data_IF_445287983131
#
_entry.id   IF_445287983131
#
_cell.length_a   1.000
_cell.length_b   1.000
_cell.length_c   1.000
_cell.angle_alpha   90.00
_cell.angle_beta   90.00
_cell.angle_gamma   90.00
#
_symmetry.space_group_name_H-M   'P 1'
#
loop_
_entity.id
_entity.type
_entity.pdbx_description
1 polymer ?
#
# COMPACT_ATOMS: atom_id res chain seq x y z
N UNK A 1 42.39 -16.94 23.38
CA UNK A 1 41.98 -16.48 23.57
C UNK A 1 41.02 -16.28 23.33
N UNK A 2 41.08 -16.09 23.25
CA UNK A 2 39.81 -16.45 23.42
C UNK A 2 39.45 -15.81 23.06
N UNK A 3 39.07 -16.02 23.17
CA UNK A 3 38.18 -15.91 22.61
C UNK A 3 36.72 -15.74 22.88
N UNK A 4 37.05 -15.97 22.92
CA UNK A 4 36.01 -15.42 22.73
C UNK A 4 35.21 -14.96 22.46
N UNK A 5 35.22 -15.54 22.65
CA UNK A 5 34.27 -15.04 22.36
C UNK A 5 33.61 -14.51 22.06
N UNK A 6 33.24 -14.42 21.90
CA UNK A 6 32.49 -14.46 22.05
C UNK A 6 31.32 -14.08 22.00
N UNK A 7 31.34 -14.36 21.75
CA UNK A 7 30.05 -14.10 21.21
C UNK A 7 29.69 -13.90 21.26
N UNK A 8 30.09 -14.21 21.49
CA UNK A 8 28.87 -13.87 21.52
C UNK A 8 28.38 -13.90 21.14
N UNK A 9 28.69 -13.49 21.12
CA UNK A 9 27.49 -13.14 20.42
C UNK A 9 26.80 -12.92 20.38
N UNK A 10 26.89 -13.45 20.42
CA UNK A 10 26.14 -13.29 20.13
C UNK A 10 25.37 -13.23 19.93
N UNK A 11 25.44 -13.10 19.91
CA UNK A 11 24.35 -12.95 20.04
C UNK A 11 23.69 -12.48 19.69
N UNK A 12 23.43 -12.70 19.41
CA UNK A 12 22.32 -12.35 19.71
C UNK A 12 21.67 -11.73 19.23
N UNK A 13 21.75 -11.96 18.77
CA UNK A 13 21.13 -11.89 18.58
C UNK A 13 20.42 -11.44 18.65
N UNK A 14 20.14 -11.94 18.74
CA UNK A 14 19.16 -12.03 18.29
C UNK A 14 18.45 -11.40 18.33
N UNK A 15 18.73 -11.55 18.36
CA UNK A 15 17.87 -12.00 18.67
C UNK A 15 17.12 -11.02 18.83
N UNK A 16 16.99 -10.96 18.21
CA UNK A 16 16.58 -10.23 18.31
C UNK A 16 15.49 -9.89 18.07
N UNK A 17 15.34 -10.20 17.27
CA UNK A 17 14.44 -10.07 17.34
C UNK A 17 13.93 -9.89 17.14
N UNK A 18 13.99 -10.04 16.96
CA UNK A 18 12.97 -10.46 17.22
C UNK A 18 12.48 -9.90 17.43
N UNK A 19 12.22 -9.91 17.09
CA UNK A 19 11.49 -8.74 18.08
C UNK A 19 10.70 -8.41 17.28
N UNK A 20 10.07 -7.81 17.74
CA UNK A 20 8.58 -7.08 17.17
C UNK A 20 7.60 -7.38 16.33
N UNK A 21 8.49 -7.76 14.98
CA UNK A 21 7.90 -8.12 13.80
C UNK A 21 6.91 -9.20 13.61
N UNK A 22 6.73 -9.92 14.32
CA UNK A 22 5.43 -11.26 14.49
C UNK A 22 4.33 -10.48 14.38
N UNK A 23 4.30 -9.21 15.01
CA UNK A 23 3.63 -8.78 15.38
C UNK A 23 2.24 -7.92 13.97
N UNK A 24 2.92 -7.70 13.04
CA UNK A 24 2.47 -7.47 11.96
C UNK A 24 2.25 -8.36 10.92
N UNK A 25 2.21 -9.49 11.25
CA UNK A 25 1.66 -10.84 10.35
C UNK A 25 0.44 -11.27 10.55
N UNK A 26 -0.48 -10.42 11.38
CA UNK A 26 -1.59 -10.60 11.85
C UNK A 26 -2.20 -9.43 10.90
N UNK A 27 -2.01 -8.21 10.41
CA UNK A 27 -2.14 -7.55 9.07
C UNK A 27 -2.17 -8.20 8.17
N UNK A 28 -1.88 -9.47 7.87
CA UNK A 28 -1.74 -9.61 5.86
C UNK A 28 -2.99 -9.22 5.22
N UNK A 29 -2.64 -8.76 4.25
CA UNK A 29 -3.65 -8.78 3.35
C UNK A 29 -4.27 -10.14 2.82
N UNK A 30 -5.71 -10.21 2.77
CA UNK A 30 -6.86 -11.44 2.30
C UNK A 30 -6.49 -11.50 0.89
N UNK A 31 -6.02 -13.06 0.54
CA UNK A 31 -6.41 -13.27 -0.76
C UNK A 31 -7.75 -13.66 -0.87
N UNK A 32 -8.21 -13.08 -2.12
CA UNK A 32 -9.92 -13.21 -2.11
C UNK A 32 -9.65 -13.63 -3.97
N UNK A 33 -8.71 -13.47 -4.25
CA UNK A 33 -8.98 -13.47 -6.15
C UNK A 33 -9.34 -12.23 -6.92
N UNK A 34 -9.39 -11.33 -5.70
CA UNK A 34 -9.35 -9.74 -6.64
C UNK A 34 -8.85 -9.51 -7.08
N UNK A 35 -8.69 -8.20 -8.39
CA UNK A 35 -7.69 -7.67 -9.09
C UNK A 35 -7.80 -5.85 -8.88
N UNK A 36 -7.26 -5.38 -9.15
CA UNK A 36 -6.97 -3.96 -9.27
C UNK A 36 -6.39 -3.42 -10.39
N UNK A 37 -7.10 -2.67 -11.54
CA UNK A 37 -6.45 -1.88 -12.53
C UNK A 37 -6.69 -0.13 -12.47
N UNK A 38 -5.67 0.26 -12.50
CA UNK A 38 -5.58 1.70 -12.30
C UNK A 38 -5.78 2.24 -14.34
N UNK A 39 -7.05 2.43 -14.80
CA UNK A 39 -6.74 2.94 -15.49
C UNK A 39 -6.26 4.05 -16.38
N UNK A 40 -6.46 5.14 -15.03
CA UNK A 40 -6.10 6.70 -15.58
C UNK A 40 -5.87 7.38 -13.87
N UNK A 41 -4.84 7.82 -13.88
CA UNK A 41 -3.57 8.31 -14.89
C UNK A 41 -2.64 6.94 -14.96
N UNK A 42 -1.68 7.05 -15.95
CA UNK A 42 -1.06 6.43 -16.03
C UNK A 42 0.25 6.40 -15.80
N UNK A 43 0.90 5.53 -14.21
CA UNK A 43 2.40 5.81 -14.10
C UNK A 43 3.07 6.65 -14.52
N UNK A 44 3.84 7.48 -14.35
CA UNK A 44 4.68 8.81 -14.83
C UNK A 44 4.36 10.04 -15.47
N UNK A 45 2.59 9.98 -15.52
CA UNK A 45 2.14 10.94 -16.44
C UNK A 45 2.36 12.05 -15.17
N UNK A 46 2.25 13.59 -15.79
CA UNK A 46 2.14 14.69 -15.26
C UNK A 46 0.38 15.03 -15.39
N UNK A 47 0.57 15.64 -13.93
CA UNK A 47 -0.67 15.68 -13.52
C UNK A 47 -1.15 17.20 -13.45
N UNK A 48 -2.21 17.69 -13.16
CA UNK A 48 -2.35 19.11 -12.46
C UNK A 48 -2.76 18.43 -11.06
N UNK A 49 -3.04 19.94 -10.00
CA UNK A 49 -3.61 19.63 -9.13
C UNK A 49 -4.22 19.19 -8.74
N UNK A 50 -5.19 18.84 -9.22
CA UNK A 50 -6.86 18.56 -9.22
C UNK A 50 -6.62 17.11 -10.52
N UNK A 51 -7.02 16.05 -11.02
CA UNK A 51 -7.46 14.72 -11.71
C UNK A 51 -7.89 14.15 -10.83
N UNK A 52 -8.80 13.23 -12.34
CA UNK A 52 -9.48 12.11 -11.91
C UNK A 52 -8.29 10.95 -12.34
N UNK A 53 -9.15 10.21 -10.84
CA UNK A 53 -8.27 8.81 -11.19
C UNK A 53 -9.46 7.46 -10.81
N UNK A 54 -9.17 7.08 -12.33
CA UNK A 54 -10.11 5.66 -12.35
C UNK A 54 -9.37 4.62 -12.13
N UNK A 55 -10.30 3.70 -11.80
CA UNK A 55 -9.63 2.08 -11.75
C UNK A 55 -11.07 1.63 -12.00
N UNK A 56 -10.37 0.11 -12.20
CA UNK A 56 -11.42 -0.97 -12.28
C UNK A 56 -10.83 -2.40 -10.91
N UNK A 57 -12.08 -2.54 -10.28
CA UNK A 57 -12.31 -3.75 -9.44
C UNK A 57 -12.79 -4.61 -10.12
N UNK A 58 -11.95 -5.94 -10.30
CA UNK A 58 -12.75 -7.26 -10.62
C UNK A 58 -12.85 -7.80 -9.12
N UNK A 59 -14.19 -8.29 -8.84
CA UNK A 59 -14.17 -9.02 -7.31
C UNK A 59 -14.11 -10.03 -7.28
N UNK A 60 -13.37 -10.33 -6.09
CA UNK A 60 -13.16 -11.88 -5.78
C UNK A 60 -14.30 -12.58 -5.17
N UNK A 61 -13.70 -13.03 -3.84
CA UNK A 61 -14.82 -13.72 -3.10
C UNK A 61 -14.79 -12.63 -1.50
N UNK A 62 -13.97 -11.53 -1.76
CA UNK A 62 -14.54 -10.83 -0.16
C UNK A 62 -14.55 -9.22 -0.59
N UNK A 63 -13.84 -8.91 -1.30
CA UNK A 63 -13.82 -7.78 -1.93
C UNK A 63 -14.85 -6.88 -2.70
N UNK A 64 -15.50 -6.07 -2.07
CA UNK A 64 -16.71 -5.50 -2.48
C UNK A 64 -16.27 -3.73 -2.82
N UNK A 65 -15.12 -3.10 -2.34
CA UNK A 65 -14.94 -1.84 -2.64
C UNK A 65 -13.32 -1.47 -2.74
N UNK A 66 -12.99 -0.30 -3.17
CA UNK A 66 -11.67 -0.15 -3.43
C UNK A 66 -11.42 1.16 -2.14
N UNK A 67 -10.42 1.00 -1.65
CA UNK A 67 -9.62 2.31 -1.08
C UNK A 67 -8.46 2.68 -1.62
N UNK A 68 -8.57 4.10 -1.95
CA UNK A 68 -7.24 4.89 -2.29
C UNK A 68 -6.31 5.65 -1.41
N UNK A 69 -5.23 5.21 -1.64
CA UNK A 69 -3.95 6.05 -0.88
C UNK A 69 -3.27 7.20 -1.93
N UNK A 70 -2.96 8.35 -1.62
CA UNK A 70 -2.17 8.78 -2.27
C UNK A 70 -0.74 9.03 -0.99
N UNK A 71 0.00 8.84 -1.22
CA UNK A 71 1.40 8.89 -0.62
C UNK A 71 1.10 7.94 1.04
N UNK A 72 0.86 7.22 0.86
CA UNK A 72 0.32 6.19 1.59
C UNK A 72 -0.80 6.27 2.84
N UNK A 73 -1.36 7.63 2.30
CA UNK A 73 -2.74 8.19 3.30
C UNK A 73 -3.82 7.62 2.81
N UNK A 74 -4.95 7.46 3.37
CA UNK A 74 -6.21 6.66 2.96
C UNK A 74 -6.75 7.59 2.59
N UNK A 75 -7.27 8.38 1.79
CA UNK A 75 -8.41 9.25 1.01
C UNK A 75 -9.90 8.84 1.51
N UNK A 76 -10.20 9.05 3.07
CA UNK A 76 -12.01 9.27 3.19
C UNK A 76 -12.85 9.70 2.19
N UNK A 77 -13.70 9.23 1.77
CA UNK A 77 -14.69 9.80 1.19
C UNK A 77 -13.68 10.17 -0.25
N UNK A 78 -13.28 9.35 -0.92
CA UNK A 78 -12.40 9.79 -2.37
C UNK A 78 -13.97 9.25 -3.20
N UNK A 79 -14.13 10.43 -3.81
CA UNK A 79 -15.24 10.62 -5.06
C UNK A 79 -14.66 10.75 -6.17
N UNK A 80 -13.73 10.30 -7.11
CA UNK A 80 -13.04 9.89 -8.01
C UNK A 80 -12.31 11.17 -8.47
N UNK A 81 -11.77 11.87 -7.41
CA UNK A 81 -10.26 12.82 -8.04
C UNK A 81 -9.79 13.21 -6.90
N UNK A 82 -8.72 13.63 -7.51
CA UNK A 82 -7.90 13.89 -6.67
C UNK A 82 -7.47 14.85 -6.73
N UNK A 83 -7.44 15.85 -5.67
CA UNK A 83 -6.91 16.89 -5.62
C UNK A 83 -6.10 17.76 -3.89
N UNK A 84 -5.74 19.16 -4.46
CA UNK A 84 -4.48 19.28 -3.42
C UNK A 84 -3.66 19.12 -3.17
N UNK A 85 -2.75 18.33 -4.14
CA UNK A 85 -1.57 17.91 -4.17
C UNK A 85 -0.90 18.91 -4.42
N UNK A 86 0.67 18.79 -3.56
CA UNK A 86 1.81 19.60 -3.95
C UNK A 86 2.23 19.43 -5.03
N UNK A 87 3.07 20.37 -5.86
CA UNK A 87 3.95 19.97 -7.27
C UNK A 87 4.96 18.95 -6.92
N UNK A 88 5.46 18.01 -7.60
CA UNK A 88 5.95 16.88 -7.73
C UNK A 88 5.57 15.73 -7.83
N UNK A 89 6.37 14.59 -7.75
CA UNK A 89 6.04 13.20 -7.69
C UNK A 89 4.94 12.97 -6.18
N UNK A 90 3.95 12.17 -6.74
CA UNK A 90 3.01 11.64 -5.65
C UNK A 90 2.82 9.99 -6.05
N UNK A 91 2.57 9.54 -4.78
CA UNK A 91 2.46 7.78 -4.97
C UNK A 91 0.84 7.51 -4.87
N UNK A 92 -0.08 7.02 -5.95
CA UNK A 92 -1.57 6.42 -6.10
C UNK A 92 -1.22 5.23 -5.67
N UNK A 93 -2.18 4.52 -5.07
CA UNK A 93 -2.45 3.10 -4.28
C UNK A 93 -3.44 2.70 -4.31
N UNK A 94 -4.16 1.70 -5.04
CA UNK A 94 -5.88 1.43 -4.98
C UNK A 94 -5.78 0.44 -4.56
N UNK A 95 -6.04 -0.21 -3.51
CA UNK A 95 -6.17 -1.47 -2.97
C UNK A 95 -7.86 -2.09 -2.59
N UNK A 96 -8.08 -3.12 -2.76
CA UNK A 96 -9.43 -3.88 -2.77
C UNK A 96 -9.48 -4.07 -1.48
N UNK A 97 -11.02 -3.94 -0.55
CA UNK A 97 -11.19 -3.66 0.29
C UNK A 97 -12.80 -4.81 1.02
N UNK A 98 -12.19 -5.74 1.64
CA UNK A 98 -13.83 -6.29 2.29
C UNK A 98 -14.87 -5.18 2.80
N UNK A 99 -15.78 -5.79 2.68
CA UNK A 99 -17.08 -4.74 3.91
C UNK A 99 -16.71 -4.11 5.07
N UNK A 100 -16.00 -5.33 6.11
CA UNK A 100 -15.19 -4.69 7.03
C UNK A 100 -14.33 -3.80 6.89
N UNK A 101 -13.75 -3.30 5.55
CA UNK A 101 -12.98 -2.37 5.45
C UNK A 101 -11.57 -3.41 5.83
N UNK A 102 -11.61 -4.86 5.66
CA UNK A 102 -9.88 -5.50 5.67
C UNK A 102 -9.62 -5.68 4.29
N UNK A 103 -7.90 -5.39 4.27
CA UNK A 103 -7.53 -5.09 3.26
C UNK A 103 -7.23 -6.55 1.83
N UNK A 104 -7.42 -6.44 1.02
CA UNK A 104 -7.30 -7.79 0.13
C UNK A 104 -5.84 -7.71 -0.35
N UNK A 105 -4.97 -8.42 -1.30
CA UNK A 105 -4.28 -8.74 -1.93
C UNK A 105 -4.20 -7.51 -3.20
N UNK A 106 -5.19 -7.64 -3.90
CA UNK A 106 -5.47 -6.82 -5.10
C UNK A 106 -5.22 -5.75 -4.61
N UNK A 107 -4.02 -4.74 -5.39
CA UNK A 107 -3.20 -3.70 -5.42
C UNK A 107 -3.19 -2.90 -6.68
N UNK A 108 -3.03 -1.86 -7.13
CA UNK A 108 -1.83 -1.50 -7.67
C UNK A 108 -1.52 0.24 -7.61
N UNK A 109 -0.10 0.54 -7.68
CA UNK A 109 0.43 1.73 -7.26
C UNK A 109 0.47 2.20 -8.59
N UNK A 110 0.93 3.18 -8.71
CA UNK A 110 1.51 4.21 -9.85
C UNK A 110 2.15 5.61 -9.22
N UNK A 111 2.56 6.47 -10.26
CA UNK A 111 3.83 7.65 -9.20
C UNK A 111 3.02 8.68 -10.67
N UNK A 112 2.46 9.58 -10.03
CA UNK A 112 2.10 10.77 -11.45
C UNK A 112 3.32 11.92 -10.45
N UNK A 113 3.09 12.80 -11.30
CA UNK A 113 3.90 14.56 -11.26
C UNK A 113 3.06 15.40 -11.45
N UNK A 114 2.61 16.14 -10.37
CA UNK A 114 1.93 17.22 -10.53
C UNK A 114 2.52 18.41 -10.72
N UNK A 115 1.97 19.05 -11.59
CA UNK A 115 2.87 20.22 -12.34
C UNK A 115 2.48 21.41 -11.69
#
# INVERSE_FOLDING_TARGET
MMKRMAFVGVGIILTGYLSGAPVFAADKPIEDGSKIVITSPRTGDMVTDSFELTYELTKGSQAVHAHVFVDNEYQKGFSGTVKGLRRGPHKITVTGATKDHELVVASQTITVDVQ
#
